data_IF_021646390136
#
_entry.id   IF_021646390136
#
_cell.length_a   1.000
_cell.length_b   1.000
_cell.length_c   1.000
_cell.angle_alpha   90.00
_cell.angle_beta   90.00
_cell.angle_gamma   90.00
#
_symmetry.space_group_name_H-M   'P 1'
#
loop_
_entity.id
_entity.type
_entity.pdbx_description
1 polymer ?
#
# COMPACT_ATOMS: atom_id res chain seq x y z
N UNK A 1 3.88 -9.80 22.54
CA UNK A 1 3.58 -9.28 22.54
C UNK A 1 3.18 -9.37 22.94
N UNK A 2 2.57 -8.03 23.34
CA UNK A 2 2.40 -7.85 23.96
C UNK A 2 0.75 -7.82 23.23
N UNK A 3 0.70 -7.98 23.28
CA UNK A 3 -0.32 -7.96 22.92
C UNK A 3 -1.58 -6.94 22.82
N UNK A 4 -1.62 -6.71 23.71
CA UNK A 4 -2.45 -5.95 24.17
C UNK A 4 -1.97 -4.88 23.36
N UNK A 5 -1.81 -4.98 23.50
CA UNK A 5 -1.43 -4.26 22.75
C UNK A 5 -2.02 -3.41 22.49
N UNK A 6 -1.86 -2.59 22.44
CA UNK A 6 -2.47 -1.29 22.13
C UNK A 6 -1.88 -1.31 20.92
N UNK A 7 -2.36 -0.87 19.47
CA UNK A 7 -1.35 -0.40 18.70
C UNK A 7 -1.98 0.68 18.03
N UNK A 8 -1.42 1.63 17.39
CA UNK A 8 -1.71 2.80 16.68
C UNK A 8 -1.90 2.38 14.91
N UNK A 9 -2.68 2.49 14.55
CA UNK A 9 -2.76 2.51 12.89
C UNK A 9 -1.54 3.29 12.06
N UNK A 10 -1.02 2.57 11.09
CA UNK A 10 0.16 3.24 10.57
C UNK A 10 -0.16 4.54 9.65
N UNK A 11 0.54 5.56 9.60
CA UNK A 11 0.33 6.31 8.96
C UNK A 11 1.58 6.54 7.61
N UNK A 12 2.21 5.61 7.49
CA UNK A 12 3.31 5.19 6.30
C UNK A 12 2.98 3.82 6.30
N UNK A 13 2.63 3.42 5.26
CA UNK A 13 2.80 1.95 5.15
C UNK A 13 4.04 1.55 3.72
N UNK A 14 5.05 0.75 3.96
CA UNK A 14 5.83 0.49 2.38
C UNK A 14 5.54 -1.02 2.12
N UNK A 15 5.10 -0.89 1.02
CA UNK A 15 4.74 -2.83 0.27
C UNK A 15 5.81 -2.61 -0.73
N UNK A 16 6.34 -4.46 -0.66
CA UNK A 16 7.19 -4.23 -1.29
C UNK A 16 7.14 -5.94 -1.69
N UNK A 17 6.24 -6.25 -2.31
CA UNK A 17 5.70 -7.61 -2.70
C UNK A 17 6.65 -8.31 -4.04
N UNK A 18 6.60 -9.07 -3.86
CA UNK A 18 7.82 -10.08 -5.20
C UNK A 18 7.26 -9.61 -6.15
N UNK A 19 8.27 -9.72 -7.52
CA UNK A 19 7.79 -9.25 -8.62
C UNK A 19 6.92 -9.96 -9.48
N UNK A 20 6.11 -10.09 -10.32
CA UNK A 20 5.63 -10.27 -11.16
C UNK A 20 4.22 -11.22 -10.48
N UNK A 21 3.88 -10.57 -9.25
CA UNK A 21 2.69 -11.22 -8.36
C UNK A 21 2.07 -9.91 -8.66
N UNK A 22 0.54 -10.22 -7.97
CA UNK A 22 -0.72 -8.76 -8.15
C UNK A 22 -0.73 -8.88 -6.58
N UNK A 23 -0.01 -8.49 -5.87
CA UNK A 23 -0.33 -8.64 -4.18
C UNK A 23 -0.28 -7.76 -3.95
N UNK A 24 -0.48 -6.39 -4.44
CA UNK A 24 -0.52 -5.17 -3.70
C UNK A 24 -1.94 -5.22 -2.97
N UNK A 25 -3.04 -5.15 -4.26
CA UNK A 25 -4.29 -5.15 -3.91
C UNK A 25 -4.61 -5.76 -2.68
N UNK A 26 -4.30 -6.97 -2.77
CA UNK A 26 -4.81 -7.97 -1.60
C UNK A 26 -4.03 -7.60 -0.37
N UNK A 27 -2.71 -7.14 -0.20
CA UNK A 27 -2.40 -6.95 0.96
C UNK A 27 -2.79 -5.56 1.70
N UNK A 28 -2.95 -4.32 0.50
CA UNK A 28 -3.99 -3.43 1.10
C UNK A 28 -4.98 -3.19 1.86
N UNK A 29 -6.22 -4.63 1.17
CA UNK A 29 -7.35 -4.76 1.72
C UNK A 29 -7.03 -5.42 2.65
N UNK A 30 -6.27 -6.74 3.10
CA UNK A 30 -5.89 -6.94 4.52
C UNK A 30 -5.59 -6.02 5.55
N UNK A 31 -4.63 -4.89 5.19
CA UNK A 31 -4.35 -4.25 6.36
C UNK A 31 -5.10 -3.51 6.63
N UNK A 32 -5.46 -2.85 5.66
CA UNK A 32 -7.30 -2.16 5.84
C UNK A 32 -8.23 -2.61 6.58
N UNK A 33 -8.69 -4.10 6.37
CA UNK A 33 -9.62 -4.65 7.11
C UNK A 33 -9.72 -4.96 8.69
N UNK A 34 -8.28 -4.96 8.88
CA UNK A 34 -7.56 -5.11 10.41
C UNK A 34 -7.79 -3.90 11.05
N UNK A 35 -7.85 -2.57 10.40
CA UNK A 35 -7.38 -1.62 11.12
C UNK A 35 -6.36 -0.99 11.48
N UNK A 36 -5.10 -1.36 10.04
CA UNK A 36 -3.54 -1.07 10.50
C UNK A 36 -3.62 -0.03 9.91
N UNK A 37 -4.24 0.43 9.11
CA UNK A 37 -3.91 2.04 7.63
C UNK A 37 -4.78 3.47 8.68
N UNK A 38 -4.01 4.14 8.99
CA UNK A 38 -4.91 5.10 9.21
C UNK A 38 -5.39 5.88 8.57
N UNK A 39 -6.91 6.69 9.07
CA UNK A 39 -7.06 7.57 7.47
C UNK A 39 -5.89 8.67 6.88
N UNK A 40 -6.36 9.03 6.08
CA UNK A 40 -4.67 9.80 5.07
C UNK A 40 -3.80 9.19 5.07
N UNK A 41 -3.43 7.84 5.54
CA UNK A 41 -2.07 7.23 5.29
C UNK A 41 -1.46 7.15 4.16
N UNK A 42 -0.24 7.62 3.86
CA UNK A 42 0.39 6.94 2.63
C UNK A 42 1.17 6.00 2.79
N UNK A 43 0.86 5.52 1.75
CA UNK A 43 1.48 4.18 0.87
C UNK A 43 2.26 3.91 0.23
N UNK A 44 3.67 3.49 0.12
CA UNK A 44 4.73 3.55 -0.92
C UNK A 44 4.59 1.77 -1.28
N UNK A 45 4.49 1.88 -2.29
CA UNK A 45 4.61 0.35 -3.03
C UNK A 45 5.43 0.07 -4.30
N UNK A 46 6.09 -0.87 -4.45
CA UNK A 46 6.95 -1.02 -5.73
C UNK A 46 6.54 -2.37 -6.33
N UNK A 47 6.51 -2.16 -8.15
CA UNK A 47 6.12 -2.97 -8.35
C UNK A 47 6.74 -2.59 -9.76
N UNK A 48 6.40 -4.01 -10.77
CA UNK A 48 7.04 -4.34 -11.95
C UNK A 48 6.73 -3.05 -13.18
N UNK A 49 7.37 -2.34 -14.06
CA UNK A 49 7.15 -1.32 -14.31
C UNK A 49 6.17 -1.20 -15.64
N UNK A 50 5.84 -2.45 -16.10
CA UNK A 50 4.63 -2.50 -17.15
C UNK A 50 3.37 -3.30 -16.36
N UNK A 51 3.09 -3.82 -15.29
CA UNK A 51 2.35 -4.21 -14.40
C UNK A 51 1.14 -3.18 -14.49
N UNK A 52 -0.15 -3.56 -14.91
CA UNK A 52 -1.12 -2.83 -14.48
C UNK A 52 -1.87 -2.67 -12.84
N UNK A 53 -2.14 -1.50 -13.01
CA UNK A 53 -2.72 -1.41 -11.38
C UNK A 53 -3.60 -0.47 -11.51
N UNK A 54 -4.75 -0.61 -10.78
CA UNK A 54 -5.84 0.43 -10.11
C UNK A 54 -5.54 0.75 -8.93
N UNK A 55 -6.11 1.57 -7.95
CA UNK A 55 -6.00 1.26 -6.58
C UNK A 55 -7.44 1.03 -6.21
N UNK A 56 -7.57 -0.05 -5.04
CA UNK A 56 -8.88 -0.42 -4.17
C UNK A 56 -10.01 0.89 -4.02
N UNK A 57 -10.69 0.35 -3.22
CA UNK A 57 -11.68 1.13 -2.82
C UNK A 57 -11.22 1.92 -1.70
N UNK A 58 -10.99 3.13 -1.66
CA UNK A 58 -10.52 3.43 -0.71
C UNK A 58 -9.34 3.96 -0.45
N UNK A 59 -8.66 4.20 -1.49
CA UNK A 59 -7.23 4.45 -2.00
C UNK A 59 -7.32 5.47 -2.92
N UNK A 60 -6.26 6.16 -3.25
CA UNK A 60 -6.19 7.44 -4.24
C UNK A 60 -4.77 7.19 -4.68
N UNK A 61 -4.42 6.59 -5.85
CA UNK A 61 -3.16 6.94 -6.71
C UNK A 61 -3.07 8.65 -6.41
N UNK A 62 -1.77 8.98 -5.82
CA UNK A 62 -1.42 10.98 -5.46
C UNK A 62 0.00 10.90 -6.59
N UNK A 63 0.76 10.06 -6.37
CA UNK A 63 2.53 9.94 -7.28
C UNK A 63 2.55 8.61 -8.00
N UNK A 64 3.69 8.96 -8.72
CA UNK A 64 3.94 7.80 -9.41
C UNK A 64 5.48 7.96 -10.13
N UNK A 65 6.20 6.90 -9.79
CA UNK A 65 7.99 7.72 -9.80
C UNK A 65 8.26 5.93 -10.75
N UNK A 66 8.88 6.39 -11.91
CA UNK A 66 9.51 4.98 -12.94
C UNK A 66 11.25 4.68 -12.62
N UNK A 67 11.52 4.12 -12.22
CA UNK A 67 13.13 4.22 -12.20
C UNK A 67 13.47 2.54 -13.11
N UNK A 68 14.12 2.41 -14.12
CA UNK A 68 14.62 1.28 -14.93
C UNK A 68 13.22 0.30 -15.17
N UNK A 69 12.62 -0.51 -14.61
CA UNK A 69 12.35 -1.48 -14.69
C UNK A 69 11.34 -1.48 -13.94
N UNK A 70 11.14 -0.66 -12.53
CA UNK A 70 10.33 -0.47 -11.44
C UNK A 70 9.57 1.02 -11.20
N UNK A 71 8.47 0.65 -10.88
CA UNK A 71 7.59 1.78 -10.33
C UNK A 71 7.53 1.39 -9.24
N UNK A 72 7.59 2.55 -8.32
CA UNK A 72 6.99 3.25 -6.76
C UNK A 72 5.77 4.06 -7.19
N UNK A 73 4.91 3.55 -6.43
CA UNK A 73 3.22 4.01 -6.67
C UNK A 73 3.06 4.56 -5.08
N UNK A 74 2.38 5.63 -5.31
CA UNK A 74 2.24 6.37 -3.83
C UNK A 74 0.53 6.82 -3.67
N UNK A 75 0.15 5.62 -2.71
CA UNK A 75 -1.24 5.68 -2.79
C UNK A 75 -1.70 6.59 -1.66
N UNK A 76 -3.22 6.77 -1.37
CA UNK A 76 -2.97 7.53 0.19
C UNK A 76 -4.75 7.31 0.64
N UNK A 77 -4.63 7.13 1.42
CA UNK A 77 -5.71 5.97 2.28
C UNK A 77 -6.74 7.59 2.19
N UNK A 78 -7.93 6.70 1.85
CA UNK A 78 -9.29 8.36 2.38
C UNK A 78 -9.43 8.88 3.39
N UNK A 79 -10.04 9.36 3.91
CA UNK A 79 -10.37 9.66 5.05
C UNK A 79 -11.69 9.19 5.66
#
# INVERSE_FOLDING_TARGET
>A
MNSHARFTPADLVFLDPPYGQDLIVPALTALDRRGWIAANALIVAEMGGRDAFAPPPGFSLVDERRYGKARIIFLQRDA
#
